data_IF_646139505750
#
_entry.id   IF_646139505750
#
_cell.length_a   1.000
_cell.length_b   1.000
_cell.length_c   1.000
_cell.angle_alpha   90.00
_cell.angle_beta   90.00
_cell.angle_gamma   90.00
#
_symmetry.space_group_name_H-M   'P 1'
#
loop_
_entity.id
_entity.type
_entity.pdbx_description
1 polymer ?
#
# COMPACT_ATOMS: atom_id res chain seq x y z
N UNK A 1 -8.98 33.76 4.18
CA UNK A 1 -8.90 33.36 2.80
C UNK A 1 -7.66 32.57 2.87
N UNK A 2 -7.66 31.40 2.38
CA UNK A 2 -6.31 30.06 2.25
C UNK A 2 -5.48 30.81 0.96
N UNK A 3 -4.19 30.46 0.75
CA UNK A 3 -3.41 30.88 -0.41
C UNK A 3 -4.45 29.86 -1.65
N UNK A 4 -4.85 28.79 -1.91
CA UNK A 4 -5.78 28.07 -2.82
C UNK A 4 -6.90 28.89 -3.33
N UNK A 5 -7.80 29.16 -2.13
CA UNK A 5 -8.90 29.70 -1.81
C UNK A 5 -8.38 31.64 -2.52
N UNK A 6 -7.33 32.41 -2.03
CA UNK A 6 -6.86 33.38 -2.88
C UNK A 6 -7.04 33.08 -4.41
N UNK A 7 -5.70 32.14 -4.67
CA UNK A 7 -5.62 31.56 -6.24
C UNK A 7 -6.34 31.65 -6.97
N UNK A 8 -7.40 30.61 -6.95
CA UNK A 8 -8.96 30.32 -6.94
C UNK A 8 -10.00 31.81 -7.04
N UNK A 9 -9.82 32.59 -6.58
CA UNK A 9 -10.51 33.78 -6.50
C UNK A 9 -10.27 34.91 -7.41
N UNK A 10 -8.79 35.24 -7.40
CA UNK A 10 -7.86 35.42 -8.75
C UNK A 10 -8.54 34.83 -9.90
N UNK A 11 -7.98 33.63 -9.86
CA UNK A 11 -8.54 33.19 -11.26
C UNK A 11 -10.09 33.75 -12.00
N UNK A 12 -10.77 33.22 -11.00
CA UNK A 12 -12.20 33.92 -11.27
C UNK A 12 -12.56 35.37 -12.00
N UNK A 13 -11.76 36.33 -11.26
CA UNK A 13 -11.85 37.51 -11.51
C UNK A 13 -11.65 38.14 -12.88
N UNK A 14 -12.36 38.04 -13.42
CA UNK A 14 -12.57 38.72 -15.14
C UNK A 14 -13.98 37.01 -15.82
N UNK A 15 -14.53 36.61 -15.27
CA UNK A 15 -15.52 36.01 -15.35
C UNK A 15 -16.89 36.87 -14.87
N UNK A 16 -17.75 37.41 -15.92
CA UNK A 16 -18.70 38.34 -16.19
C UNK A 16 -19.63 37.82 -16.10
N UNK A 17 -20.73 37.14 -15.18
CA UNK A 17 -21.43 36.10 -15.74
C UNK A 17 -21.57 34.71 -15.22
N UNK A 18 -20.90 34.32 -14.06
CA UNK A 18 -20.79 32.48 -13.32
C UNK A 18 -20.01 31.86 -14.40
N UNK A 19 -19.77 32.39 -15.47
CA UNK A 19 -19.00 31.33 -16.19
C UNK A 19 -17.69 31.02 -15.91
N UNK A 20 -17.01 29.70 -16.10
CA UNK A 20 -16.07 29.99 -15.71
C UNK A 20 -14.84 30.85 -16.85
N UNK A 21 -13.45 31.49 -17.06
CA UNK A 21 -12.40 31.57 -17.11
C UNK A 21 -12.59 30.41 -18.70
N UNK A 22 -12.33 30.38 -20.02
CA UNK A 22 -12.66 29.69 -20.86
C UNK A 22 -11.04 29.52 -21.47
N UNK A 23 -10.00 28.62 -20.85
CA UNK A 23 -8.31 28.26 -21.58
C UNK A 23 -7.60 28.82 -19.85
N UNK A 24 -8.05 29.49 -19.10
CA UNK A 24 -7.46 29.76 -17.69
C UNK A 24 -7.41 28.72 -16.88
N UNK A 25 -6.50 28.46 -15.91
CA UNK A 25 -6.01 27.29 -15.04
C UNK A 25 -6.66 27.77 -13.89
N UNK A 26 -7.79 26.54 -13.47
CA UNK A 26 -8.73 27.04 -11.83
C UNK A 26 -8.08 25.96 -10.76
N UNK A 27 -7.82 26.50 -9.78
CA UNK A 27 -7.11 25.95 -8.59
C UNK A 27 -8.48 24.82 -8.46
N UNK A 28 -8.02 23.57 -7.74
CA UNK A 28 -9.13 22.76 -6.92
C UNK A 28 -8.75 22.97 -4.80
N UNK A 29 -9.39 23.58 -4.55
CA UNK A 29 -9.24 23.66 -3.28
C UNK A 29 -10.38 22.79 -2.46
N UNK A 30 -9.77 22.18 -1.46
CA UNK A 30 -10.45 21.34 -0.53
C UNK A 30 -11.35 22.15 0.66
N UNK A 31 -12.72 21.68 1.38
CA UNK A 31 -13.69 22.17 2.34
C UNK A 31 -12.87 23.47 3.28
N UNK A 32 -11.31 23.18 3.70
CA UNK A 32 -10.98 23.60 4.77
C UNK A 32 -9.74 24.55 3.70
N UNK A 33 -9.89 25.20 2.30
CA UNK A 33 -9.12 25.74 1.63
C UNK A 33 -7.56 25.47 1.40
N UNK A 34 -7.20 24.12 1.43
CA UNK A 34 -6.00 23.66 1.51
C UNK A 34 -6.04 23.34 -0.07
N UNK A 35 -5.04 22.92 -0.97
CA UNK A 35 -5.18 22.25 -2.35
C UNK A 35 -5.34 20.89 -1.87
N UNK A 36 -6.49 20.74 -3.62
CA UNK A 36 -7.20 19.21 -3.16
C UNK A 36 -5.41 18.54 -3.86
N UNK A 37 -5.18 17.36 -3.76
CA UNK A 37 -3.96 16.88 -4.30
C UNK A 37 -3.51 16.45 -5.79
N UNK A 38 -5.04 16.41 -6.38
CA UNK A 38 -4.96 16.38 -7.62
C UNK A 38 -5.72 17.79 -8.62
N UNK A 39 -4.70 18.28 -9.03
CA UNK A 39 -5.18 19.62 -9.93
C UNK A 39 -5.30 19.22 -11.48
N UNK A 40 -6.67 19.87 -11.97
CA UNK A 40 -6.49 19.80 -13.30
C UNK A 40 -6.64 21.12 -14.23
N UNK A 41 -6.44 21.51 -15.33
CA UNK A 41 -6.57 22.04 -16.60
C UNK A 41 -7.62 21.89 -17.55
N UNK A 42 -8.95 21.91 -16.97
CA UNK A 42 -10.10 21.37 -17.92
C UNK A 42 -10.00 21.64 -19.53
N UNK A 43 -9.79 23.06 -19.70
CA UNK A 43 -9.47 23.33 -20.99
C UNK A 43 -8.37 22.91 -21.47
N UNK A 44 -7.35 22.00 -21.59
CA UNK A 44 -6.50 21.35 -21.59
C UNK A 44 -6.36 20.15 -21.91
N UNK A 45 -6.86 18.89 -21.06
CA UNK A 45 -7.24 18.21 -20.18
C UNK A 45 -6.09 17.55 -19.58
N UNK A 46 -5.26 17.96 -19.22
CA UNK A 46 -3.87 18.21 -18.13
C UNK A 46 -4.33 18.04 -16.85
N UNK A 47 -3.91 16.86 -16.45
CA UNK A 47 -4.40 17.04 -14.38
C UNK A 47 -2.54 16.39 -14.25
N UNK A 48 -2.59 16.83 -12.80
CA UNK A 48 -1.04 16.61 -11.99
C UNK A 48 -1.34 16.58 -10.62
N UNK A 49 -0.32 16.03 -10.13
CA UNK A 49 -0.03 16.14 -8.45
C UNK A 49 0.11 17.30 -7.71
N UNK A 50 0.17 17.96 -6.95
CA UNK A 50 0.21 19.22 -5.52
C UNK A 50 0.59 18.74 -4.74
N UNK A 51 1.98 19.32 -4.25
CA UNK A 51 2.53 19.58 -3.06
C UNK A 51 1.40 20.21 -1.87
N UNK A 52 1.61 20.50 -0.69
CA UNK A 52 0.87 21.35 0.53
C UNK A 52 0.69 22.44 -0.17
N UNK A 53 1.61 23.15 -0.57
CA UNK A 53 1.83 24.72 -1.13
C UNK A 53 0.70 24.99 -2.59
N UNK A 54 0.40 23.57 -3.21
CA UNK A 54 -0.22 23.95 -4.64
C UNK A 54 0.78 24.19 -5.74
N UNK A 55 2.05 23.52 -5.61
CA UNK A 55 3.42 23.26 -6.72
C UNK A 55 2.96 21.98 -7.22
N UNK A 56 3.13 21.97 -8.89
CA UNK A 56 3.12 20.70 -9.28
C UNK A 56 4.58 19.73 -9.25
N UNK A 57 4.12 18.54 -8.76
CA UNK A 57 5.54 17.36 -8.53
C UNK A 57 5.53 16.94 -10.16
N UNK A 58 6.50 17.30 -10.48
CA UNK A 58 7.06 16.84 -11.05
C UNK A 58 6.94 15.20 -11.93
N UNK A 59 6.49 14.92 -12.79
CA UNK A 59 6.70 13.80 -13.58
C UNK A 59 5.16 13.53 -13.29
N UNK A 60 4.04 13.97 -12.83
CA UNK A 60 2.79 13.46 -12.69
C UNK A 60 1.61 14.07 -13.46
N UNK A 61 2.12 14.93 -14.11
CA UNK A 61 1.35 15.47 -15.41
C UNK A 61 0.94 14.68 -16.39
N UNK A 62 -0.68 14.33 -16.76
CA UNK A 62 -0.95 13.36 -17.29
C UNK A 62 -2.08 13.94 -17.89
N UNK A 63 -2.75 13.08 -19.60
CA UNK A 63 -4.13 13.49 -19.52
C UNK A 63 -4.54 12.24 -19.23
N UNK A 64 -6.04 12.87 -18.01
CA UNK A 64 -6.58 12.41 -17.33
C UNK A 64 -6.45 12.40 -16.01
N UNK A 65 -6.96 11.39 -15.13
CA UNK A 65 -6.61 11.66 -13.46
C UNK A 65 -5.45 11.01 -13.24
N UNK A 66 -4.31 11.89 -12.34
CA UNK A 66 -3.55 11.26 -12.20
C UNK A 66 -3.31 10.36 -10.87
N UNK A 67 -3.07 9.54 -9.81
CA UNK A 67 -2.79 8.80 -8.87
C UNK A 67 -1.67 9.32 -8.28
N UNK A 68 -1.94 10.65 -7.37
CA UNK A 68 -1.32 11.22 -6.42
C UNK A 68 -1.36 10.61 -4.97
N UNK A 69 -1.22 9.32 -4.75
CA UNK A 69 -0.93 8.46 -3.70
C UNK A 69 0.08 7.75 -4.03
N UNK A 70 0.87 7.34 -5.03
CA UNK A 70 1.83 6.80 -5.77
C UNK A 70 3.25 6.50 -5.88
N UNK A 71 3.26 8.17 -5.97
CA UNK A 71 4.66 8.41 -6.70
C UNK A 71 5.32 8.70 -5.39
N UNK A 72 6.73 8.28 -5.07
CA UNK A 72 7.33 9.07 -3.84
C UNK A 72 8.23 10.09 -4.43
N UNK A 73 8.15 11.30 -3.80
CA UNK A 73 8.96 11.95 -4.25
C UNK A 73 10.74 11.93 -3.86
N UNK A 74 11.41 12.47 -4.87
CA UNK A 74 13.01 12.05 -4.81
C UNK A 74 13.42 12.73 -3.23
N UNK A 75 14.20 12.28 -2.54
CA UNK A 75 14.86 13.00 -1.26
C UNK A 75 16.27 13.99 -1.31
N UNK A 76 16.33 14.69 -1.27
CA UNK A 76 17.30 15.89 -1.75
C UNK A 76 18.81 15.06 -1.61
N UNK A 77 18.96 13.43 -1.08
CA UNK A 77 19.66 12.97 -1.68
C UNK A 77 19.84 11.88 -3.26
N UNK A 78 18.84 12.28 -3.99
CA UNK A 78 18.30 11.43 -5.22
C UNK A 78 17.46 10.17 -5.08
N UNK A 79 17.42 9.41 -4.03
CA UNK A 79 16.70 8.26 -3.39
C UNK A 79 15.25 8.35 -3.42
N UNK A 80 14.47 7.67 -3.10
CA UNK A 80 13.21 7.89 -2.63
C UNK A 80 13.30 7.41 -1.24
N UNK A 81 12.10 7.42 -0.20
CA UNK A 81 12.16 6.82 1.12
C UNK A 81 12.49 5.89 0.91
N UNK A 82 11.89 4.18 0.65
CA UNK A 82 12.36 3.08 0.35
C UNK A 82 13.49 2.78 0.22
N UNK A 83 14.32 3.41 -1.19
CA UNK A 83 15.66 3.55 -1.16
C UNK A 83 16.38 3.61 -0.32
N UNK A 84 16.13 4.92 0.32
CA UNK A 84 17.06 5.46 1.24
C UNK A 84 17.14 4.10 2.08
N UNK A 85 15.88 4.04 3.05
CA UNK A 85 15.92 2.70 4.11
C UNK A 85 16.56 1.95 3.40
N UNK A 86 16.22 0.87 2.24
CA UNK A 86 16.71 -0.42 2.14
C UNK A 86 18.64 -0.22 2.12
N UNK A 87 19.16 1.25 1.57
CA UNK A 87 20.78 1.78 1.62
C UNK A 87 20.89 1.65 3.10
N UNK A 88 20.42 2.32 3.41
CA UNK A 88 21.27 2.44 5.16
C UNK A 88 20.53 1.21 6.19
N UNK A 89 19.97 0.22 5.98
CA UNK A 89 19.64 -1.09 6.28
C UNK A 89 20.68 -2.03 5.50
N UNK A 90 21.39 -1.73 4.52
CA UNK A 90 22.80 -2.36 3.97
C UNK A 90 23.92 -2.54 4.52
N UNK A 91 24.18 -3.77 5.01
CA UNK A 91 25.41 -4.15 5.92
C UNK A 91 24.57 -4.14 7.25
N UNK A 92 24.10 -4.36 7.69
CA UNK A 92 23.15 -4.15 9.30
C UNK A 92 22.61 -5.52 9.51
N UNK A 93 23.15 -6.79 10.10
CA UNK A 93 22.89 -8.02 10.43
C UNK A 93 21.45 -7.74 11.14
N UNK A 94 20.55 -8.70 10.52
CA UNK A 94 19.05 -8.49 11.17
C UNK A 94 18.31 -7.75 11.00
N UNK A 95 18.60 -6.22 9.95
CA UNK A 95 18.30 -5.30 9.98
C UNK A 95 16.76 -5.35 8.66
N UNK A 96 15.40 -4.99 8.95
CA UNK A 96 14.50 -5.07 7.91
C UNK A 96 15.28 -3.91 6.87
N UNK A 97 15.33 -4.92 5.67
CA UNK A 97 15.36 -4.28 4.50
C UNK A 97 14.24 -4.08 3.78
N UNK A 98 13.42 -3.27 3.16
CA UNK A 98 12.45 -2.96 2.24
C UNK A 98 12.37 -3.00 1.19
N UNK A 99 11.46 -3.78 0.31
CA UNK A 99 11.39 -4.19 -0.96
C UNK A 99 10.87 -2.91 -1.24
N UNK A 100 11.26 -2.72 -2.83
CA UNK A 100 10.63 -1.05 -3.41
C UNK A 100 10.67 -1.94 -5.17
N UNK A 101 9.36 -0.91 -5.69
CA UNK A 101 9.08 -1.22 -6.40
C UNK A 101 9.97 -0.46 -7.71
N UNK A 102 9.98 -0.86 -8.95
CA UNK A 102 10.98 0.10 -9.94
C UNK A 102 10.83 1.66 -10.06
N UNK A 103 9.72 2.04 -9.32
CA UNK A 103 9.73 3.68 -9.20
C UNK A 103 9.70 4.36 -7.98
N UNK A 104 10.60 3.26 -7.03
CA UNK A 104 11.43 3.27 -5.77
C UNK A 104 10.18 3.56 -4.74
N UNK A 105 8.51 2.72 -4.77
CA UNK A 105 7.73 3.12 -3.65
C UNK A 105 8.16 1.17 -3.24
N UNK A 106 7.26 1.57 -1.83
CA UNK A 106 6.96 0.58 -1.41
C UNK A 106 6.21 -0.71 -1.61
N UNK A 107 6.74 -1.72 -2.58
CA UNK A 107 5.79 -2.82 -2.06
C UNK A 107 5.26 -3.11 -1.54
N UNK A 108 3.41 -3.47 -2.16
CA UNK A 108 2.71 -3.50 -0.93
C UNK A 108 3.08 -5.07 -0.24
N UNK A 109 3.45 -6.25 -0.66
CA UNK A 109 4.01 -6.84 0.65
C UNK A 109 5.78 -6.66 0.70
N UNK A 110 5.86 -6.54 2.10
CA UNK A 110 7.46 -6.63 2.55
C UNK A 110 7.89 -7.87 3.21
N UNK A 111 8.69 -8.39 3.06
CA UNK A 111 8.89 -9.38 3.62
C UNK A 111 10.51 -9.41 4.60
N UNK A 112 10.44 -9.92 5.69
CA UNK A 112 11.69 -10.07 6.32
C UNK A 112 11.80 -11.76 7.42
N UNK A 113 12.85 -12.13 7.39
CA UNK A 113 13.22 -13.43 8.45
C UNK A 113 11.72 -14.38 8.08
N UNK A 114 11.00 -14.51 7.20
CA UNK A 114 10.20 -15.72 7.09
C UNK A 114 8.50 -15.30 7.65
N UNK A 115 8.81 -14.05 7.57
CA UNK A 115 7.29 -12.96 7.87
C UNK A 115 7.47 -12.58 6.64
N UNK A 116 5.76 -11.99 6.26
CA UNK A 116 5.56 -11.18 5.18
C UNK A 116 4.38 -10.27 5.68
N UNK A 117 4.02 -9.04 5.14
CA UNK A 117 2.90 -8.17 5.71
C UNK A 117 3.03 -7.21 4.77
N UNK A 118 1.56 -6.60 4.56
CA UNK A 118 1.20 -5.54 4.18
C UNK A 118 2.13 -4.44 4.31
N UNK A 119 1.97 -3.35 3.58
CA UNK A 119 2.26 -2.05 3.93
C UNK A 119 1.32 -1.00 3.40
N UNK A 120 1.51 0.06 3.64
CA UNK A 120 0.90 1.18 3.35
C UNK A 120 1.80 1.75 2.26
N UNK A 121 1.34 3.59 1.53
CA UNK A 121 2.34 3.75 0.66
C UNK A 121 3.79 4.36 1.19
N UNK A 122 3.51 4.89 2.70
CA UNK A 122 4.76 5.40 3.27
C UNK A 122 6.03 3.81 3.83
N UNK A 123 5.43 3.01 3.83
CA UNK A 123 6.24 1.61 3.97
C UNK A 123 5.69 1.07 5.64
N UNK A 124 4.67 1.45 5.94
CA UNK A 124 4.23 1.32 7.15
C UNK A 124 3.36 0.14 7.39
N UNK A 125 3.47 -0.63 8.36
CA UNK A 125 2.65 -2.00 8.21
C UNK A 125 1.49 -1.93 8.58
N UNK A 126 0.54 -2.32 7.47
CA UNK A 126 -1.25 -2.73 7.84
C UNK A 126 -0.97 -3.75 8.87
N UNK A 127 -2.05 -3.23 10.04
CA UNK A 127 -2.44 -4.12 11.06
C UNK A 127 -2.88 -5.24 10.88
N UNK A 128 -2.49 -6.56 11.37
CA UNK A 128 -3.43 -7.56 11.39
C UNK A 128 -3.22 -8.39 9.98
N UNK A 129 -2.10 -8.19 8.92
CA UNK A 129 -1.59 -8.76 8.02
C UNK A 129 -0.66 -9.59 7.92
N UNK A 130 -0.02 -9.51 8.89
CA UNK A 130 1.55 -10.34 9.43
C UNK A 130 1.44 -11.95 9.53
N UNK A 131 2.06 -12.23 8.21
CA UNK A 131 2.00 -13.92 8.36
C UNK A 131 3.12 -14.52 8.03
N UNK A 132 3.14 -15.87 8.82
CA UNK A 132 4.00 -16.12 8.61
C UNK A 132 4.63 -17.46 7.84
N UNK A 133 5.69 -17.87 6.51
CA UNK A 133 5.93 -18.48 5.34
C UNK A 133 4.87 -18.14 4.55
N UNK A 134 4.04 -17.56 4.70
CA UNK A 134 2.40 -17.16 3.44
C UNK A 134 2.64 -15.44 2.92
N UNK A 135 2.60 -15.30 2.00
CA UNK A 135 2.57 -14.01 1.30
C UNK A 135 1.16 -13.67 1.67
N UNK A 136 0.97 -12.05 2.25
CA UNK A 136 -1.08 -11.66 1.94
C UNK A 136 -0.98 -11.77 0.54
N UNK A 137 -2.39 -12.23 0.34
CA UNK A 137 -2.99 -12.05 -1.12
C UNK A 137 -3.60 -10.24 -1.51
N UNK A 138 -4.56 -9.96 -0.24
CA UNK A 138 -5.02 -9.10 -0.21
C UNK A 138 -4.74 -8.20 0.75
N UNK A 139 -3.86 -6.96 0.14
CA UNK A 139 -3.48 -5.72 0.82
C UNK A 139 -4.63 -4.64 0.76
N UNK A 140 -5.61 -4.74 0.29
CA UNK A 140 -6.82 -3.84 0.65
C UNK A 140 -6.98 -3.46 2.68
N UNK A 141 -7.35 -2.06 2.28
CA UNK A 141 -7.31 -1.74 4.08
C UNK A 141 -8.76 -2.13 4.49
N UNK A 142 -9.74 -3.09 3.71
CA UNK A 142 -10.17 -3.91 4.66
C UNK A 142 -10.75 -5.07 4.28
N UNK A 143 -9.68 -6.11 4.38
CA UNK A 143 -9.97 -7.43 4.82
C UNK A 143 -10.45 -7.56 6.86
N UNK A 144 -11.71 -7.86 6.85
CA UNK A 144 -12.51 -8.00 7.77
C UNK A 144 -12.37 -9.98 7.26
N UNK A 145 -11.03 -10.54 7.60
CA UNK A 145 -11.11 -12.09 7.32
C UNK A 145 -10.23 -12.18 8.37
N UNK A 146 -10.54 -12.95 9.85
CA UNK A 146 -9.60 -13.76 10.48
C UNK A 146 -9.79 -12.79 12.00
N UNK A 147 -10.36 -13.75 13.00
CA UNK A 147 -10.72 -13.98 14.46
C UNK A 147 -9.38 -13.19 15.02
N UNK A 148 -8.81 -12.03 15.44
CA UNK A 148 -7.71 -11.80 16.05
C UNK A 148 -6.58 -13.27 16.99
N UNK A 149 -6.34 -13.94 16.45
CA UNK A 149 -5.66 -15.43 16.66
C UNK A 149 -4.79 -14.83 18.38
N UNK A 150 -5.21 -15.05 19.09
CA UNK A 150 -4.63 -15.62 20.63
C UNK A 150 -3.55 -16.41 19.96
N UNK A 151 -2.32 -16.07 20.54
CA UNK A 151 -1.08 -16.60 20.16
C UNK A 151 -1.02 -17.84 21.22
N UNK A 152 -1.35 -18.91 20.46
CA UNK A 152 -0.98 -20.50 20.89
C UNK A 152 -2.21 -21.71 20.46
N UNK A 153 -3.69 -21.01 19.89
CA UNK A 153 -4.54 -21.62 19.49
C UNK A 153 -4.62 -22.41 17.48
N UNK A 154 -4.60 -23.55 17.94
CA UNK A 154 -4.78 -23.71 16.43
C UNK A 154 -5.49 -23.48 15.46
N UNK A 155 -5.99 -22.76 14.79
CA UNK A 155 -6.77 -22.71 13.53
C UNK A 155 -6.58 -23.21 12.34
N UNK A 156 -7.27 -24.83 12.00
CA UNK A 156 -7.25 -24.99 10.55
C UNK A 156 -7.11 -24.13 9.06
N UNK A 157 -6.37 -24.36 8.47
CA UNK A 157 -6.62 -23.70 7.13
C UNK A 157 -7.58 -24.35 6.30
N UNK A 158 -8.14 -23.65 5.39
CA UNK A 158 -9.22 -24.13 4.41
C UNK A 158 -8.76 -23.69 3.38
N UNK A 159 -9.21 -24.64 1.75
CA UNK A 159 -8.71 -23.85 0.69
C UNK A 159 -10.26 -22.99 0.21
N UNK A 160 -10.67 -22.32 -1.03
CA UNK A 160 -11.90 -21.57 -1.27
C UNK A 160 -12.48 -22.14 -1.26
N UNK A 161 -13.09 -22.96 -1.39
CA UNK A 161 -14.50 -24.01 -1.52
C UNK A 161 -14.35 -24.98 -0.20
N UNK A 162 -13.77 -24.58 0.95
CA UNK A 162 -14.06 -24.98 1.82
C UNK A 162 -13.56 -26.50 2.68
N UNK A 163 -12.77 -26.85 1.88
CA UNK A 163 -12.25 -27.85 1.91
C UNK A 163 -10.93 -27.36 2.76
N UNK A 164 -10.48 -28.88 3.70
CA UNK A 164 -9.21 -28.46 4.92
C UNK A 164 -8.22 -28.33 3.94
N UNK A 165 -7.10 -27.34 3.74
CA UNK A 165 -5.72 -27.32 2.90
C UNK A 165 -5.23 -28.16 3.54
N UNK A 166 -4.40 -29.22 2.47
CA UNK A 166 -3.77 -30.26 2.67
C UNK A 166 -2.88 -30.31 3.74
N UNK A 167 -1.99 -29.10 3.91
CA UNK A 167 -0.90 -29.15 4.73
C UNK A 167 -1.65 -27.85 5.34
N UNK A 168 -1.33 -28.39 7.14
CA UNK A 168 -1.74 -27.81 8.00
C UNK A 168 -0.37 -27.38 8.26
N UNK A 169 -0.31 -26.07 8.86
CA UNK A 169 0.76 -25.63 10.15
C UNK A 169 0.07 -24.77 11.47
N UNK A 170 0.91 -25.20 12.30
CA UNK A 170 0.73 -24.70 13.49
C UNK A 170 1.53 -23.22 13.84
N UNK A 171 0.81 -22.07 13.63
CA UNK A 171 2.17 -20.68 13.56
C UNK A 171 2.71 -20.78 14.75
N UNK A 172 2.40 -20.79 16.21
CA UNK A 172 3.03 -20.78 17.30
C UNK A 172 3.98 -21.72 17.46
N UNK A 173 4.22 -23.11 16.59
CA UNK A 173 4.70 -23.88 17.04
C UNK A 173 6.13 -24.44 15.75
N UNK A 174 5.43 -24.34 14.80
CA UNK A 174 6.17 -24.33 13.69
C UNK A 174 6.23 -25.31 13.07
N UNK A 175 4.67 -26.27 13.62
CA UNK A 175 4.87 -27.96 13.07
C UNK A 175 3.72 -27.75 11.91
N UNK A 176 4.47 -28.38 10.72
CA UNK A 176 2.64 -28.43 9.74
C UNK A 176 3.11 -30.02 9.96
N UNK A 177 1.68 -30.35 9.67
CA UNK A 177 1.33 -32.09 9.08
C UNK A 177 0.73 -32.13 7.76
N UNK A 178 0.42 -33.42 7.45
CA UNK A 178 -0.70 -33.36 5.75
C UNK A 178 -2.17 -33.76 6.92
N UNK A 179 -2.98 -33.19 6.31
CA UNK A 179 -4.81 -33.47 7.07
C UNK A 179 -5.28 -33.83 5.62
N UNK A 180 -6.25 -35.32 5.56
CA UNK A 180 -7.25 -35.45 4.77
C UNK A 180 -8.00 -34.21 4.42
N UNK A 181 -8.09 -33.91 3.03
CA UNK A 181 -8.62 -32.63 2.92
C UNK A 181 -10.65 -32.34 3.23
N UNK A 182 -10.92 -33.85 3.19
CA UNK A 182 -12.70 -33.43 3.68
C UNK A 182 -12.77 -33.84 5.21
N UNK A 183 -12.19 -34.22 5.52
CA UNK A 183 -12.39 -34.36 7.45
C UNK A 183 -11.22 -33.39 8.20
N UNK A 184 -10.08 -33.14 7.31
CA UNK A 184 -9.43 -32.23 8.25
C UNK A 184 -8.84 -33.19 9.37
N UNK A 185 -8.80 -34.77 9.47
CA UNK A 185 -7.81 -35.56 10.15
C UNK A 185 -6.23 -35.87 9.98
N UNK A 186 -5.69 -35.64 10.85
CA UNK A 186 -4.20 -35.51 10.53
C UNK A 186 -4.05 -36.64 9.96
N UNK A 187 -2.99 -37.08 8.99
CA UNK A 187 -2.07 -38.60 8.73
C UNK A 187 -0.69 -38.78 9.21
N UNK A 188 -1.12 -39.75 10.04
CA UNK A 188 -0.35 -40.45 10.81
C UNK A 188 1.50 -39.75 10.34
N UNK A 189 2.25 -39.31 11.00
CA UNK A 189 3.76 -39.93 10.66
C UNK A 189 4.05 -38.38 9.57
N UNK A 190 3.25 -37.29 9.29
CA UNK A 190 3.25 -36.42 8.46
C UNK A 190 3.54 -35.00 9.37
N UNK A 191 4.10 -34.90 10.68
CA UNK A 191 4.51 -33.86 11.16
C UNK A 191 5.93 -33.68 11.08
N UNK A 192 6.25 -31.95 10.78
CA UNK A 192 7.73 -31.89 10.29
C UNK A 192 7.65 -30.33 10.44
N UNK A 193 8.79 -29.52 10.99
CA UNK A 193 9.54 -28.24 11.32
C UNK A 193 9.72 -27.37 10.01
N UNK A 194 8.63 -28.15 9.37
CA UNK A 194 9.10 -27.65 7.26
C UNK A 194 7.78 -27.54 6.62
N UNK A 195 7.44 -27.53 5.23
CA UNK A 195 6.36 -28.20 4.73
C UNK A 195 6.34 -29.29 4.21
N UNK A 196 5.23 -30.34 4.84
CA UNK A 196 5.59 -31.61 4.04
C UNK A 196 5.30 -31.74 3.23
N UNK A 197 5.18 -32.51 2.40
CA UNK A 197 4.85 -33.71 0.90
C UNK A 197 3.74 -34.14 0.85
N UNK A 198 2.59 -33.86 0.42
CA UNK A 198 1.43 -34.32 0.98
C UNK A 198 0.97 -34.09 -0.60
#
# INVERSE_FOLDING_TARGET
MTDCQTKRAAALQGSQGGLQPVGRFLPSCDVKGAYEKVQCWGSIGFCWCVDSSGNEIKGTRVRGTPSCDTTPAPTASGLTDCQLRRHQAAGLLGAFRPLCDNAGAYEKVQSHEGYYWCVDSQGREINGTRLRFNKPTNCTSNSNSGPRMMVGRYVPQCDKDGSFHQVQCHPSTGFCWCVNTTSGIVVRNTQTRGRPDC
#
